data_IF_076563849895
#
_entry.id   IF_076563849895
#
_cell.length_a   1.000
_cell.length_b   1.000
_cell.length_c   1.000
_cell.angle_alpha   90.00
_cell.angle_beta   90.00
_cell.angle_gamma   90.00
#
_symmetry.space_group_name_H-M   'P 1'
#
loop_
_entity.id
_entity.type
_entity.pdbx_description
1 polymer ?
#
# COMPACT_ATOMS: atom_id res chain seq x y z
N UNK A 1 -25.66 7.58 13.46
CA UNK A 1 -24.43 6.47 14.09
C UNK A 1 -23.02 6.84 12.43
N UNK A 2 -22.94 8.52 12.38
CA UNK A 2 -21.56 8.52 11.48
C UNK A 2 -20.92 9.10 12.80
N UNK A 3 -19.50 9.13 13.23
CA UNK A 3 -18.71 9.76 14.17
C UNK A 3 -18.61 11.07 13.59
N UNK A 4 -18.08 12.13 14.09
CA UNK A 4 -17.32 13.64 13.19
C UNK A 4 -15.99 13.42 12.97
N UNK A 5 -16.15 14.05 11.65
CA UNK A 5 -14.89 13.53 10.49
C UNK A 5 -14.19 14.83 11.48
N UNK A 6 -12.44 14.42 12.38
CA UNK A 6 -11.99 14.76 12.68
C UNK A 6 -11.00 15.23 11.67
N UNK A 7 -11.59 16.68 11.26
CA UNK A 7 -10.70 17.14 10.09
C UNK A 7 -9.16 17.65 10.58
N UNK A 8 -8.70 18.19 12.12
CA UNK A 8 -7.16 17.76 11.96
C UNK A 8 -6.32 16.51 12.11
N UNK A 9 -7.05 15.32 12.28
CA UNK A 9 -6.59 13.92 11.47
C UNK A 9 -6.22 14.50 10.47
N UNK A 10 -7.29 14.37 9.50
CA UNK A 10 -7.45 14.33 8.49
C UNK A 10 -6.83 15.24 7.63
N UNK A 11 -6.55 15.98 7.97
CA UNK A 11 -5.01 17.18 7.41
C UNK A 11 -3.65 16.63 7.63
N UNK A 12 -3.40 15.94 8.74
CA UNK A 12 -2.24 15.34 9.30
C UNK A 12 -1.81 14.29 8.28
N UNK A 13 -3.16 13.67 8.00
CA UNK A 13 -2.95 12.16 6.85
C UNK A 13 -2.40 12.20 5.88
N UNK A 14 -3.33 13.25 5.11
CA UNK A 14 -3.12 13.66 3.94
C UNK A 14 -1.35 14.87 3.92
N UNK A 15 -1.12 15.16 5.17
CA UNK A 15 0.38 16.12 5.17
C UNK A 15 1.31 14.59 5.09
N UNK A 16 1.30 13.50 5.66
CA UNK A 16 1.89 12.80 5.55
C UNK A 16 1.84 11.97 4.30
N UNK A 17 0.88 11.98 3.73
CA UNK A 17 0.30 11.08 2.24
C UNK A 17 1.04 11.51 1.33
N UNK A 18 1.54 12.69 1.81
CA UNK A 18 2.06 13.60 0.31
C UNK A 18 3.64 13.89 0.39
N UNK A 19 4.30 13.78 2.00
CA UNK A 19 5.37 13.49 1.92
C UNK A 19 5.84 11.99 1.96
N UNK A 20 5.26 11.00 2.10
CA UNK A 20 5.57 10.12 1.25
C UNK A 20 5.47 10.07 -0.29
N UNK A 21 4.63 10.01 -0.75
CA UNK A 21 4.05 10.49 -2.06
C UNK A 21 5.15 11.03 -2.63
N UNK A 22 5.98 12.40 -2.21
CA UNK A 22 7.53 12.73 -2.52
C UNK A 22 8.34 11.78 -2.61
N UNK A 23 8.82 11.70 -1.84
CA UNK A 23 9.18 10.34 -1.39
C UNK A 23 9.30 9.29 -2.45
N UNK A 24 8.08 8.39 -2.94
CA UNK A 24 7.89 7.62 -3.87
C UNK A 24 8.35 8.58 -5.12
N UNK A 25 8.10 9.69 -5.39
CA UNK A 25 7.96 10.33 -7.25
C UNK A 25 9.64 9.93 -7.43
N UNK A 26 10.14 11.05 -6.20
CA UNK A 26 11.55 11.30 -5.94
C UNK A 26 12.72 10.28 -5.96
N UNK A 27 12.18 8.63 -5.73
CA UNK A 27 12.47 7.34 -5.60
C UNK A 27 12.46 6.85 -6.47
N UNK A 28 11.60 6.86 -7.47
CA UNK A 28 11.53 6.09 -8.91
C UNK A 28 12.16 6.74 -9.88
N UNK A 29 12.25 8.29 -9.61
CA UNK A 29 12.88 9.54 -10.44
C UNK A 29 14.50 8.85 -10.31
N UNK A 30 15.43 8.80 -9.25
CA UNK A 30 16.74 8.01 -9.19
C UNK A 30 16.66 6.14 -9.46
N UNK A 31 16.01 5.65 -8.91
CA UNK A 31 15.95 4.23 -9.42
C UNK A 31 15.95 3.96 -11.00
N UNK A 32 14.97 4.63 -11.96
CA UNK A 32 14.59 4.17 -13.12
C UNK A 32 14.10 5.08 -14.08
N UNK A 33 15.00 6.21 -13.75
CA UNK A 33 14.83 7.73 -14.53
C UNK A 33 13.28 8.00 -15.12
N UNK A 34 11.91 7.64 -14.51
CA UNK A 34 10.69 7.69 -14.82
C UNK A 34 10.38 9.39 -14.31
N UNK A 35 10.42 10.15 -15.06
CA UNK A 35 10.14 11.78 -14.94
C UNK A 35 8.71 12.04 -14.02
N UNK A 36 9.27 13.01 -12.67
CA UNK A 36 8.44 13.12 -12.12
C UNK A 36 6.94 13.70 -12.74
N UNK A 37 6.70 14.32 -13.84
CA UNK A 37 5.64 15.09 -14.27
C UNK A 37 4.89 13.82 -14.53
N UNK A 38 5.08 12.70 -15.12
CA UNK A 38 4.23 11.88 -16.13
C UNK A 38 3.90 10.79 -15.31
N UNK A 39 4.41 10.81 -13.54
CA UNK A 39 4.12 10.01 -12.44
C UNK A 39 3.22 11.07 -11.55
N UNK A 40 2.90 11.92 -11.32
CA UNK A 40 2.42 13.15 -10.71
C UNK A 40 0.97 12.91 -10.43
N UNK A 41 0.51 12.11 -11.97
CA UNK A 41 -1.35 12.62 -11.69
C UNK A 41 -1.35 11.21 -10.83
N UNK A 42 -0.53 10.24 -11.28
CA UNK A 42 -1.12 8.80 -10.96
C UNK A 42 -0.88 8.72 -8.93
N UNK A 43 0.32 9.58 -8.76
CA UNK A 43 0.21 9.51 -7.34
C UNK A 43 -0.56 10.12 -6.74
N UNK A 44 -1.29 11.61 -7.03
CA UNK A 44 -2.04 12.54 -6.98
C UNK A 44 -3.40 11.41 -6.77
N UNK A 45 -4.15 10.62 -7.97
CA UNK A 45 -5.05 9.51 -8.00
C UNK A 45 -5.07 8.54 -6.82
N UNK A 46 -3.71 8.05 -6.45
CA UNK A 46 -3.47 7.21 -5.51
C UNK A 46 -3.39 7.59 -3.87
N UNK A 47 -3.05 9.13 -3.78
CA UNK A 47 -3.26 9.75 -2.52
C UNK A 47 -5.02 10.17 -2.29
N UNK A 48 -5.31 10.58 -3.18
CA UNK A 48 -7.13 10.23 -3.27
C UNK A 48 -7.87 9.00 -2.66
N UNK A 49 -7.43 8.08 -3.31
CA UNK A 49 -7.97 6.73 -2.76
C UNK A 49 -7.42 6.54 -1.87
N UNK A 50 -6.46 7.18 -1.47
CA UNK A 50 -6.06 6.35 -0.01
C UNK A 50 -6.52 7.34 1.51
N UNK A 51 -6.96 8.77 1.17
CA UNK A 51 -8.08 9.42 1.60
C UNK A 51 -9.32 9.31 1.50
N UNK A 52 -10.01 8.21 0.87
CA UNK A 52 -11.15 8.44 0.81
C UNK A 52 -11.28 7.03 1.87
N UNK A 53 -9.93 6.00 1.70
CA UNK A 53 -10.39 5.16 2.47
C UNK A 53 -9.98 5.05 3.92
N UNK A 54 -9.38 6.01 4.42
CA UNK A 54 -8.95 6.74 5.59
C UNK A 54 -10.37 7.58 6.02
N UNK A 55 -11.61 8.19 5.30
CA UNK A 55 -12.54 9.30 5.70
C UNK A 55 -13.45 7.77 5.68
N UNK A 56 -13.64 6.63 4.95
CA UNK A 56 -14.44 5.74 5.26
C UNK A 56 -14.47 4.63 6.51
N UNK A 57 -13.04 4.80 6.76
CA UNK A 57 -12.89 3.60 8.23
C UNK A 57 -13.13 4.76 8.90
N UNK A 58 -12.70 5.97 9.41
CA UNK A 58 -13.44 7.15 9.97
C UNK A 58 -14.85 7.54 10.24
N UNK A 59 -15.71 7.19 9.01
CA UNK A 59 -17.09 7.08 9.35
C UNK A 59 -17.45 5.72 10.11
N UNK A 60 -16.93 4.55 9.74
CA UNK A 60 -17.53 3.31 10.31
C UNK A 60 -16.27 3.13 12.00
N UNK A 61 -16.30 3.78 12.63
CA UNK A 61 -15.22 3.81 14.00
C UNK A 61 -15.73 2.63 14.68
N UNK A 62 -16.18 1.71 14.71
CA UNK A 62 -17.02 0.51 15.17
C UNK A 62 -16.46 -0.41 14.33
N UNK A 63 -15.71 -0.19 13.06
CA UNK A 63 -16.13 -1.97 12.64
C UNK A 63 -14.46 -2.35 12.68
N UNK A 64 -13.78 -3.49 13.11
CA UNK A 64 -12.86 -4.01 12.94
C UNK A 64 -12.03 -3.91 11.73
N UNK A 65 -12.59 -3.49 10.63
CA UNK A 65 -12.26 -3.50 8.81
C UNK A 65 -10.52 -2.36 9.22
N UNK A 66 -9.79 -2.82 9.31
CA UNK A 66 -8.72 -1.27 8.78
C UNK A 66 -8.58 -0.63 8.07
N UNK A 67 -8.09 0.57 7.85
CA UNK A 67 -8.36 1.91 6.93
C UNK A 67 -7.78 0.96 5.27
N UNK A 68 -6.21 0.21 5.35
CA UNK A 68 -5.66 -0.87 4.27
C UNK A 68 -6.54 -1.52 3.55
N UNK A 69 -7.30 -2.12 4.49
CA UNK A 69 -8.65 -3.20 3.35
C UNK A 69 -9.95 -2.10 2.97
N UNK A 70 -10.13 -0.83 3.31
CA UNK A 70 -10.94 -0.34 2.37
C UNK A 70 -10.16 0.48 1.35
N UNK A 71 -8.97 0.70 1.47
CA UNK A 71 -7.68 1.10 0.34
C UNK A 71 -7.55 -0.15 -0.88
N UNK A 72 -7.51 -0.97 -0.29
CA UNK A 72 -7.60 -2.30 -1.18
C UNK A 72 -8.73 -2.35 -1.96
N UNK A 73 -10.01 -2.17 -1.23
CA UNK A 73 -11.35 -2.38 -2.13
C UNK A 73 -12.11 -1.01 -2.98
N UNK A 74 -11.46 -0.09 -2.82
CA UNK A 74 -11.71 1.12 -3.50
C UNK A 74 -10.98 0.80 -4.76
N UNK A 75 -9.17 0.19 -4.75
CA UNK A 75 -8.49 0.23 -5.56
C UNK A 75 -8.74 -0.53 -6.61
N UNK A 76 -9.51 -1.63 -5.95
CA UNK A 76 -9.96 -2.75 -6.29
C UNK A 76 -11.29 -2.33 -8.08
N UNK A 77 -12.11 -1.20 -7.06
CA UNK A 77 -13.44 -0.82 -7.35
C UNK A 77 -13.09 -0.03 -8.70
N UNK A 78 -11.61 0.96 -8.53
CA UNK A 78 -11.49 1.81 -9.60
C UNK A 78 -10.49 0.94 -10.61
N UNK A 79 -10.14 0.13 -10.57
CA UNK A 79 -9.14 -0.90 -11.29
C UNK A 79 -10.05 -1.66 -12.23
N UNK A 80 -11.56 -2.36 -11.97
CA UNK A 80 -11.94 -3.18 -12.34
C UNK A 80 -11.96 -3.03 -13.66
N UNK A 81 -12.34 -3.78 -14.74
CA UNK A 81 -12.60 -3.43 -16.14
C UNK A 81 -14.07 -3.46 -16.00
N UNK A 82 -14.44 -2.63 -17.07
CA UNK A 82 -15.68 -2.25 -17.12
C UNK A 82 -16.53 -0.85 -16.10
N UNK A 83 -15.59 -0.04 -15.23
CA UNK A 83 -15.95 0.87 -14.63
C UNK A 83 -15.22 1.73 -15.46
N UNK A 84 -16.39 3.33 -15.77
CA UNK A 84 -15.59 4.28 -16.86
C UNK A 84 -14.84 5.04 -16.22
N UNK A 85 -13.98 4.71 -15.05
CA UNK A 85 -12.82 5.24 -14.40
C UNK A 85 -11.47 4.57 -14.73
N UNK A 86 -11.65 2.94 -14.67
CA UNK A 86 -10.68 2.00 -14.60
C UNK A 86 -9.34 2.61 -15.88
N UNK A 87 -9.96 2.78 -16.81
CA UNK A 87 -8.48 3.15 -18.02
C UNK A 87 -8.11 4.08 -17.96
N UNK A 88 -8.40 5.12 -17.04
CA UNK A 88 -7.88 6.27 -17.00
C UNK A 88 -7.18 6.07 -15.66
N UNK A 89 -7.40 5.14 -14.69
CA UNK A 89 -7.04 5.03 -12.94
C UNK A 89 -6.33 4.03 -13.75
N UNK A 90 -5.47 3.32 -14.53
CA UNK A 90 -4.77 2.04 -14.83
C UNK A 90 -3.43 2.56 -15.62
N UNK A 91 -3.86 3.42 -16.92
CA UNK A 91 -2.75 4.47 -17.35
C UNK A 91 -1.90 4.98 -16.24
N UNK A 92 -2.73 5.69 -15.01
CA UNK A 92 -1.77 6.81 -14.58
C UNK A 92 -1.32 6.06 -13.71
N UNK A 93 -1.73 4.79 -12.89
CA UNK A 93 -0.90 4.39 -11.95
C UNK A 93 0.09 3.27 -12.06
N UNK A 94 0.21 2.78 -13.65
CA UNK A 94 1.10 2.21 -14.29
C UNK A 94 2.25 3.22 -14.79
N UNK A 95 2.36 4.81 -14.29
CA UNK A 95 3.75 5.48 -14.29
C UNK A 95 4.02 5.21 -12.93
N UNK A 96 3.44 4.94 -12.14
CA UNK A 96 4.28 4.66 -10.93
C UNK A 96 4.98 2.98 -10.02
N UNK A 97 6.00 3.28 -10.21
CA UNK A 97 6.91 2.23 -10.06
C UNK A 97 6.52 1.53 -8.21
N UNK A 98 5.95 0.66 -8.86
CA UNK A 98 6.01 -0.45 -6.98
C UNK A 98 7.13 -0.34 -5.96
N UNK A 99 8.28 -0.67 -6.90
CA UNK A 99 9.50 -1.21 -5.85
C UNK A 99 9.95 0.66 -5.14
N UNK A 100 9.46 1.80 -5.77
CA UNK A 100 9.87 3.08 -5.30
C UNK A 100 8.58 2.97 -3.64
N UNK A 101 7.88 2.62 -3.41
CA UNK A 101 7.10 2.73 -2.10
C UNK A 101 7.89 1.70 -1.24
N UNK A 102 8.35 0.55 -1.97
CA UNK A 102 9.25 -0.06 -0.45
C UNK A 102 9.96 0.69 0.24
N UNK A 103 10.88 1.91 0.00
CA UNK A 103 11.54 2.59 0.77
C UNK A 103 10.86 3.01 1.62
N UNK A 104 9.62 4.20 1.56
CA UNK A 104 9.14 4.74 2.90
C UNK A 104 8.61 3.41 3.98
N UNK A 105 7.95 2.80 3.14
CA UNK A 105 7.59 1.29 3.63
C UNK A 105 8.58 0.76 4.64
N UNK A 106 9.37 0.14 4.31
CA UNK A 106 10.72 -0.21 5.05
C UNK A 106 11.24 0.76 5.77
N UNK A 107 11.16 2.29 5.77
CA UNK A 107 11.70 3.00 6.89
C UNK A 107 10.33 3.21 7.78
N UNK A 108 8.86 3.21 7.60
CA UNK A 108 8.24 3.20 8.45
C UNK A 108 8.52 1.72 9.61
N UNK A 109 8.14 0.59 8.60
CA UNK A 109 7.89 -0.46 9.33
C UNK A 109 9.31 -0.35 10.53
N UNK A 110 10.44 -0.06 9.60
CA UNK A 110 11.67 -0.09 10.46
C UNK A 110 11.52 0.73 12.02
N UNK A 111 11.23 1.86 11.67
CA UNK A 111 10.66 2.91 12.83
C UNK A 111 9.93 2.18 13.84
N UNK A 112 9.01 1.75 12.89
CA UNK A 112 8.01 1.07 13.88
C UNK A 112 8.11 -0.08 14.85
N UNK A 113 9.17 -1.02 14.63
CA UNK A 113 9.86 -2.20 14.89
C UNK A 113 10.61 -1.76 16.05
N UNK A 114 11.56 -0.23 15.67
CA UNK A 114 12.16 -0.09 16.04
C UNK A 114 11.94 0.39 17.83
N UNK A 115 10.80 1.23 17.89
CA UNK A 115 10.07 1.18 19.30
C UNK A 115 10.11 -0.04 20.17
N UNK A 116 10.27 -1.39 19.66
CA UNK A 116 9.87 -2.15 20.44
C UNK A 116 11.24 -3.66 20.32
N UNK A 117 12.21 -3.06 20.64
CA UNK A 117 14.07 -3.72 20.16
C UNK A 117 14.04 -4.17 21.73
N UNK A 118 13.47 -3.92 22.57
CA UNK A 118 13.39 -4.51 23.91
C UNK A 118 13.02 -5.97 23.49
N UNK A 119 11.45 -6.17 23.28
CA UNK A 119 10.67 -7.23 22.86
C UNK A 119 11.63 -8.35 21.57
N UNK A 120 12.36 -7.52 20.85
CA UNK A 120 13.04 -8.08 19.61
C UNK A 120 13.98 -8.53 20.42
N UNK A 121 14.63 -7.97 20.98
CA UNK A 121 15.59 -8.55 21.96
C UNK A 121 15.41 -10.15 22.76
N UNK A 122 14.07 -10.21 23.27
CA UNK A 122 13.48 -11.38 24.02
C UNK A 122 13.76 -12.74 23.04
N UNK A 123 12.97 -11.96 21.81
CA UNK A 123 13.01 -13.21 20.38
C UNK A 123 14.58 -13.37 20.04
N UNK A 124 15.45 -12.67 20.39
CA UNK A 124 16.92 -12.82 19.53
C UNK A 124 16.66 -13.65 18.20
N UNK A 125 17.89 -14.90 18.02
CA UNK A 125 17.87 -15.60 16.91
C UNK A 125 16.82 -15.99 16.42
N UNK A 126 15.96 -16.40 17.31
CA UNK A 126 14.52 -17.00 16.83
C UNK A 126 13.76 -16.24 15.89
N UNK A 127 14.04 -14.56 15.97
CA UNK A 127 13.30 -13.95 14.77
C UNK A 127 13.91 -14.60 13.49
N UNK A 128 15.26 -14.63 13.53
CA UNK A 128 15.92 -15.10 12.16
C UNK A 128 15.14 -16.38 11.20
N UNK A 129 14.96 -17.20 11.85
CA UNK A 129 14.18 -18.14 11.48
C UNK A 129 13.17 -18.48 11.90
N UNK A 130 11.90 -17.78 12.26
CA UNK A 130 10.57 -17.04 12.05
C UNK A 130 10.82 -16.61 10.65
N UNK A 131 11.18 -16.08 10.18
CA UNK A 131 11.14 -14.63 9.64
C UNK A 131 11.58 -15.69 8.27
N UNK A 132 12.83 -15.97 8.35
CA UNK A 132 12.82 -16.93 7.16
C UNK A 132 11.06 -18.39 6.78
N UNK A 133 10.91 -18.91 7.63
CA UNK A 133 9.88 -19.68 7.63
C UNK A 133 8.40 -19.16 6.77
N UNK A 134 8.46 -18.07 7.90
CA UNK A 134 7.13 -16.77 7.40
C UNK A 134 7.47 -16.62 5.85
N UNK A 135 8.17 -16.07 5.36
CA UNK A 135 8.71 -15.25 4.12
C UNK A 135 8.57 -16.75 3.26
N UNK A 136 9.05 -17.96 3.45
CA UNK A 136 9.10 -19.09 2.45
C UNK A 136 7.58 -19.37 2.74
N UNK A 137 6.77 -19.51 3.74
CA UNK A 137 5.92 -20.36 3.34
C UNK A 137 4.83 -18.94 2.38
N UNK A 138 4.52 -18.05 3.26
CA UNK A 138 3.73 -16.68 1.99
C UNK A 138 4.29 -16.53 0.41
N UNK A 139 5.45 -17.06 0.48
CA UNK A 139 5.95 -16.99 -0.97
C UNK A 139 5.49 -17.97 -1.63
N UNK A 140 5.73 -19.49 -1.22
CA UNK A 140 5.38 -20.66 -1.81
C UNK A 140 3.25 -20.43 -1.78
N UNK A 141 2.84 -20.20 -0.86
CA UNK A 141 1.52 -20.02 -0.96
C UNK A 141 0.94 -19.27 -2.08
N UNK A 142 2.00 -18.00 -1.71
CA UNK A 142 0.91 -17.20 -2.80
C UNK A 142 1.63 -17.55 -4.46
N UNK A 143 2.75 -18.01 -4.77
CA UNK A 143 2.61 -19.16 -5.99
C UNK A 143 2.39 -19.93 -6.17
N UNK A 144 1.93 -20.94 -5.40
CA UNK A 144 1.18 -21.68 -5.59
C UNK A 144 -0.15 -21.07 -6.30
N UNK A 145 -0.90 -20.38 -5.33
CA UNK A 145 -2.26 -20.13 -5.61
C UNK A 145 -2.54 -19.14 -7.18
N UNK A 146 -1.29 -18.23 -7.88
CA UNK A 146 -1.38 -17.98 -8.45
C UNK A 146 -0.94 -19.05 -10.09
N UNK A 147 0.29 -20.45 -10.13
CA UNK A 147 0.20 -21.25 -10.67
C UNK A 147 -1.40 -22.00 -11.04
N UNK A 148 -2.17 -22.56 -9.84
CA UNK A 148 -2.93 -23.26 -10.22
C UNK A 148 -4.28 -21.92 -10.87
N UNK A 149 -4.26 -20.59 -10.52
CA UNK A 149 -5.12 -19.88 -11.35
C UNK A 149 -4.91 -19.62 -12.71
N UNK A 150 -3.84 -19.31 -12.85
CA UNK A 150 -2.81 -19.36 -14.49
C UNK A 150 -3.05 -20.47 -15.12
N UNK A 151 -2.74 -21.64 -14.75
CA UNK A 151 -2.70 -23.24 -15.26
C UNK A 151 -4.76 -23.19 -15.43
N UNK A 152 -5.45 -22.74 -14.67
CA UNK A 152 -6.62 -22.90 -14.80
C UNK A 152 -7.71 -22.07 -16.19
N UNK A 153 -6.81 -20.97 -16.62
CA UNK A 153 -6.76 -19.59 -17.47
C UNK A 153 -6.44 -20.40 -18.76
N UNK A 154 -5.13 -21.53 -18.20
CA UNK A 154 -4.29 -21.59 -20.10
C UNK A 154 -3.60 -20.73 -20.57
N UNK A 155 -2.83 -20.18 -19.93
CA UNK A 155 -1.65 -19.75 -20.43
C UNK A 155 -0.30 -20.16 -19.35
N UNK A 156 -0.25 -21.08 -18.85
CA UNK A 156 0.94 -21.75 -18.48
C UNK A 156 -0.18 -23.36 -18.28
#
# INVERSE_FOLDING_TARGET
MFANINVKKSFNQLIVMLMVGAMILIGQYISKGVAITTALPGMLIMIAAAMAAMILKDMFPKSIFPAFGFATIIGLILSIPGNPVSDVFNEQVANINFMAITTPLLAFAGISVGNKIEELKKMSWKIVVISLVVFTTIFFACASIGHIVLKMQGVI
#
